data_IF_939712706936
#
_entry.id   IF_939712706936
#
_cell.length_a   1.000
_cell.length_b   1.000
_cell.length_c   1.000
_cell.angle_alpha   90.00
_cell.angle_beta   90.00
_cell.angle_gamma   90.00
#
_symmetry.space_group_name_H-M   'P 1'
#
loop_
_entity.id
_entity.type
_entity.pdbx_description
1 polymer ?
#
# COMPACT_ATOMS: atom_id res chain seq x y z
N UNK A 1 6.16 16.88 -8.23
CA UNK A 1 6.58 16.36 -7.32
C UNK A 1 8.18 15.88 -7.66
N UNK A 2 9.19 16.37 -7.14
CA UNK A 2 10.51 15.59 -7.87
C UNK A 2 11.20 14.81 -6.32
N UNK A 3 10.44 13.93 -6.63
CA UNK A 3 11.31 12.65 -5.60
C UNK A 3 12.53 11.92 -6.48
N UNK A 4 13.68 11.71 -5.44
CA UNK A 4 14.92 11.17 -6.44
C UNK A 4 14.19 9.95 -6.51
N UNK A 5 14.31 9.15 -7.43
CA UNK A 5 14.11 8.00 -7.56
C UNK A 5 14.66 7.01 -5.97
N UNK A 6 15.99 7.22 -6.16
CA UNK A 6 17.13 6.36 -4.99
C UNK A 6 16.47 6.64 -3.94
N UNK A 7 16.12 7.78 -3.24
CA UNK A 7 15.30 7.65 -2.18
C UNK A 7 13.77 7.14 -1.90
N UNK A 8 13.23 7.24 -2.71
CA UNK A 8 11.83 6.33 -3.04
C UNK A 8 12.03 5.29 -3.00
N UNK A 9 13.36 4.26 -3.62
CA UNK A 9 13.78 2.63 -3.67
C UNK A 9 14.01 2.50 -2.26
N UNK A 10 15.05 3.27 -1.96
CA UNK A 10 15.40 3.08 -0.42
C UNK A 10 14.13 2.77 0.74
N UNK A 11 13.50 3.57 0.91
CA UNK A 11 11.88 3.44 1.56
C UNK A 11 11.18 2.40 1.05
N UNK A 12 10.96 2.02 -0.08
CA UNK A 12 9.97 0.95 -0.55
C UNK A 12 10.90 -0.23 -0.37
N UNK A 13 12.06 -0.31 -0.53
CA UNK A 13 12.63 -1.63 -0.05
C UNK A 13 13.22 -2.06 1.65
N UNK A 14 13.08 -0.77 2.36
CA UNK A 14 12.88 -1.33 3.80
C UNK A 14 11.74 -1.80 4.00
N UNK A 15 10.91 -1.28 3.50
CA UNK A 15 9.22 -1.99 3.60
C UNK A 15 8.85 -3.10 3.29
N UNK A 16 9.50 -3.46 1.90
CA UNK A 16 9.74 -4.75 1.62
C UNK A 16 9.91 -5.51 2.35
N UNK A 17 11.35 -5.25 2.74
CA UNK A 17 11.91 -6.26 3.49
C UNK A 17 11.46 -6.58 4.49
N UNK A 18 10.72 -5.76 5.40
CA UNK A 18 9.83 -6.05 6.61
C UNK A 18 8.51 -7.10 6.01
N UNK A 19 8.16 -6.62 4.89
CA UNK A 19 7.03 -8.19 4.21
C UNK A 19 7.98 -9.52 4.17
N UNK A 20 8.87 -9.61 3.64
CA UNK A 20 9.17 -10.17 3.00
C UNK A 20 9.59 -11.46 4.49
N UNK A 21 9.99 -10.75 5.38
CA UNK A 21 10.17 -11.28 6.73
C UNK A 21 8.95 -11.85 7.19
N UNK A 22 7.78 -11.87 7.01
CA UNK A 22 6.31 -12.07 7.32
C UNK A 22 6.05 -12.98 5.89
N UNK A 23 6.20 -12.42 4.95
CA UNK A 23 5.75 -13.61 4.04
C UNK A 23 6.28 -14.85 3.95
N UNK A 24 7.83 -15.39 4.39
CA UNK A 24 8.24 -16.43 4.32
C UNK A 24 7.41 -17.29 4.87
N UNK A 25 6.45 -16.76 6.08
CA UNK A 25 5.27 -17.90 6.57
C UNK A 25 4.03 -17.39 5.97
N UNK A 26 4.02 -16.62 5.38
CA UNK A 26 2.42 -16.09 4.79
C UNK A 26 2.70 -16.25 2.77
N UNK A 27 2.23 -17.89 3.26
CA UNK A 27 1.79 -18.47 1.75
C UNK A 27 0.57 -17.95 1.57
N UNK A 28 -0.35 -16.77 1.74
CA UNK A 28 -1.49 -16.67 1.55
C UNK A 28 -1.55 -16.05 0.23
N UNK A 29 -2.60 -16.28 0.12
CA UNK A 29 -3.16 -15.27 -1.54
C UNK A 29 -2.96 -13.37 -1.04
N UNK A 30 -3.38 -13.22 0.16
CA UNK A 30 -3.00 -11.58 0.73
C UNK A 30 -1.94 -11.57 0.64
N UNK A 31 -0.73 -11.96 1.06
CA UNK A 31 0.72 -12.04 1.26
C UNK A 31 0.79 -11.83 -0.02
N UNK A 32 0.45 -12.90 -1.01
CA UNK A 32 1.23 -12.79 -2.32
C UNK A 32 0.69 -11.02 -3.09
N UNK A 33 -0.83 -10.81 -2.70
CA UNK A 33 -1.22 -9.72 -3.47
C UNK A 33 -0.60 -8.28 -2.78
N UNK A 34 -0.13 -8.62 -1.97
CA UNK A 34 0.46 -7.25 -1.06
C UNK A 34 1.70 -7.14 -1.68
N UNK A 35 3.13 -7.90 -1.94
CA UNK A 35 3.93 -8.15 -2.38
C UNK A 35 3.89 -7.60 -4.02
N UNK A 36 3.16 -7.87 -4.52
CA UNK A 36 2.66 -7.22 -5.76
C UNK A 36 2.11 -5.98 -6.30
N UNK A 37 1.86 -5.39 -5.31
CA UNK A 37 1.16 -4.34 -4.79
C UNK A 37 1.84 -3.16 -4.55
N UNK A 38 3.09 -3.76 -3.38
CA UNK A 38 4.05 -2.79 -2.81
C UNK A 38 4.66 -2.34 -4.13
N UNK A 39 5.28 -2.17 -4.89
CA UNK A 39 6.21 -1.74 -6.32
C UNK A 39 5.40 -0.74 -7.10
N UNK A 40 4.27 -0.77 -7.16
CA UNK A 40 3.08 -0.10 -7.96
C UNK A 40 2.18 0.91 -7.35
N UNK A 41 2.42 0.90 -5.91
CA UNK A 41 1.62 1.30 -4.64
C UNK A 41 1.33 3.16 -5.41
N UNK A 42 2.67 3.48 -5.59
CA UNK A 42 3.02 5.23 -5.75
C UNK A 42 2.55 5.28 -7.06
N UNK A 43 1.73 4.86 -8.06
CA UNK A 43 1.68 5.46 -9.55
C UNK A 43 0.05 5.35 -9.22
N UNK A 44 -0.72 4.86 -7.98
CA UNK A 44 -1.84 5.20 -8.19
C UNK A 44 -2.84 4.22 -9.32
N UNK A 45 -1.94 3.78 -10.26
CA UNK A 45 -2.53 2.26 -11.41
C UNK A 45 -2.59 0.78 -10.70
N UNK A 46 -3.57 1.24 -9.88
CA UNK A 46 -3.79 0.13 -9.32
C UNK A 46 -4.88 -0.76 -9.80
N UNK A 47 -4.41 -2.45 -10.77
CA UNK A 47 -6.25 -2.62 -10.93
C UNK A 47 -5.79 -4.24 -10.46
N UNK A 48 -7.05 -4.94 -10.42
CA UNK A 48 -7.25 -6.39 -9.26
C UNK A 48 -7.10 -7.31 -10.85
N UNK A 49 -7.35 -6.79 -11.85
CA UNK A 49 -7.47 -7.62 -13.04
C UNK A 49 -5.79 -8.03 -13.24
N UNK A 50 -5.10 -6.78 -13.45
CA UNK A 50 -3.25 -6.65 -13.44
C UNK A 50 -2.66 -8.05 -12.77
N UNK A 51 -3.37 -7.61 -11.51
CA UNK A 51 -2.65 -8.34 -10.33
C UNK A 51 -3.07 -9.76 -10.23
N UNK A 52 -4.58 -10.04 -10.35
CA UNK A 52 -4.70 -11.34 -11.23
C UNK A 52 -4.22 -12.02 -12.54
N UNK A 53 -3.84 -11.38 -13.44
CA UNK A 53 -3.05 -12.19 -14.32
C UNK A 53 -1.26 -12.61 -13.91
N UNK A 54 -0.93 -11.54 -13.30
CA UNK A 54 0.10 -11.82 -12.79
C UNK A 54 0.31 -12.78 -12.08
N UNK A 55 -0.69 -13.02 -11.34
CA UNK A 55 -1.05 -14.42 -10.51
C UNK A 55 -1.39 -15.39 -11.20
N UNK A 56 -1.15 -15.25 -12.39
CA UNK A 56 -2.18 -16.06 -13.54
C UNK A 56 -3.22 -17.52 -13.16
N UNK A 57 -4.32 -16.13 -12.90
CA UNK A 57 -5.87 -16.79 -12.28
C UNK A 57 -6.54 -15.12 -13.05
N UNK A 58 -7.66 -15.89 -13.31
CA UNK A 58 -8.90 -14.88 -12.95
C UNK A 58 -9.37 -13.85 -12.03
N UNK A 59 -10.01 -12.79 -12.38
CA UNK A 59 -10.53 -11.71 -11.21
C UNK A 59 -11.12 -12.64 -10.36
N UNK A 60 -12.27 -12.97 -10.98
CA UNK A 60 -12.76 -14.35 -10.22
C UNK A 60 -12.52 -15.15 -8.86
N UNK A 61 -11.31 -15.86 -9.48
CA UNK A 61 -10.57 -16.71 -8.53
C UNK A 61 -9.99 -16.00 -7.45
N UNK A 62 -9.18 -14.95 -7.91
CA UNK A 62 -8.99 -13.92 -6.89
C UNK A 62 -9.53 -13.38 -5.85
N UNK A 63 -10.74 -12.86 -6.09
CA UNK A 63 -12.04 -12.40 -5.33
C UNK A 63 -11.89 -13.61 -4.37
N UNK A 64 -12.37 -14.78 -5.07
CA UNK A 64 -12.62 -15.96 -3.93
C UNK A 64 -11.75 -16.44 -3.15
N UNK A 65 -10.58 -16.62 -3.43
CA UNK A 65 -9.40 -16.58 -2.66
C UNK A 65 -8.95 -15.83 -1.57
N UNK A 66 -9.41 -14.61 -2.06
CA UNK A 66 -9.13 -13.55 -0.82
C UNK A 66 -10.47 -13.53 -0.01
N UNK A 67 -11.48 -13.65 -0.44
CA UNK A 67 -12.56 -13.72 0.10
C UNK A 67 -12.39 -14.81 1.13
N UNK A 68 -12.12 -16.08 0.84
CA UNK A 68 -11.79 -17.36 1.72
C UNK A 68 -10.98 -17.07 3.02
N UNK A 69 -9.96 -15.87 2.54
CA UNK A 69 -9.04 -15.42 3.50
C UNK A 69 -9.53 -14.13 4.28
N UNK A 70 -11.51 -14.05 4.47
CA UNK A 70 -11.53 -13.32 4.73
C UNK A 70 -11.23 -11.89 4.93
N UNK A 71 -11.43 -11.37 3.43
CA UNK A 71 -10.60 -10.17 3.11
C UNK A 71 -10.83 -9.99 1.66
N UNK A 72 -10.79 -8.74 1.15
CA UNK A 72 -10.96 -8.35 -0.09
C UNK A 72 -9.63 -7.48 -0.41
N UNK A 73 -9.71 -7.92 -2.32
CA UNK A 73 -8.70 -6.61 -2.76
C UNK A 73 -8.73 -5.29 -1.88
N UNK A 74 -9.81 -4.99 -2.39
CA UNK A 74 -9.62 -3.10 -1.69
C UNK A 74 -9.38 -3.14 -0.50
N UNK A 75 -9.81 -3.68 0.55
CA UNK A 75 -8.81 -3.96 2.21
C UNK A 75 -7.90 -4.14 2.15
N UNK A 76 -7.21 -5.11 1.49
CA UNK A 76 -5.64 -5.81 1.39
C UNK A 76 -5.01 -4.31 0.72
N UNK A 77 -5.76 -3.43 -0.01
CA UNK A 77 -5.02 -2.12 -0.84
C UNK A 77 -4.82 -1.19 0.14
N UNK A 78 -6.09 -1.11 0.58
CA UNK A 78 -6.10 -0.20 2.42
C UNK A 78 -5.36 -0.10 3.08
N UNK A 79 -5.52 -1.56 3.80
CA UNK A 79 -4.27 -1.42 4.55
C UNK A 79 -2.90 -1.41 4.07
N UNK A 80 -2.57 -2.24 3.03
CA UNK A 80 -1.20 -1.56 2.96
C UNK A 80 -1.09 -0.03 2.53
N UNK A 81 -1.70 0.45 1.78
CA UNK A 81 -1.92 2.06 1.99
C UNK A 81 -2.13 3.09 2.86
N UNK A 82 -2.17 2.16 4.22
CA UNK A 82 -2.15 2.94 5.44
C UNK A 82 -0.77 2.62 6.32
N UNK A 83 -0.62 1.26 6.50
CA UNK A 83 0.74 0.95 6.39
C UNK A 83 1.59 1.53 6.53
N UNK A 84 2.06 1.71 4.63
CA UNK A 84 2.74 2.62 4.47
C UNK A 84 3.14 4.02 4.72
N UNK A 85 1.31 4.77 4.62
CA UNK A 85 1.44 6.22 5.15
C UNK A 85 2.18 6.29 6.82
N UNK A 86 1.77 5.40 7.62
CA UNK A 86 2.49 5.56 8.81
C UNK A 86 3.98 5.21 8.45
N UNK A 87 4.57 4.62 8.08
CA UNK A 87 5.83 4.30 7.50
C UNK A 87 6.46 5.30 7.07
N UNK A 88 5.74 5.86 6.30
CA UNK A 88 6.63 7.73 5.75
C UNK A 88 6.02 8.59 6.89
N UNK A 89 4.86 8.79 7.40
CA UNK A 89 5.02 9.87 8.56
C UNK A 89 5.76 9.91 9.83
N UNK A 90 5.70 8.48 10.29
CA UNK A 90 6.54 8.30 11.68
C UNK A 90 7.75 8.57 11.38
N UNK A 91 8.44 7.94 9.95
CA UNK A 91 10.23 8.14 9.88
C UNK A 91 10.20 9.61 9.88
N UNK A 92 9.26 10.73 9.12
CA UNK A 92 9.33 11.89 8.86
C UNK A 92 10.37 12.71 8.05
N UNK A 93 10.43 11.77 7.19
CA UNK A 93 11.61 11.76 6.22
C UNK A 93 11.05 12.24 4.80
N UNK A 94 9.83 12.16 4.82
CA UNK A 94 9.14 12.86 3.51
C UNK A 94 7.97 13.81 4.20
N UNK A 95 7.36 14.68 3.44
CA UNK A 95 6.42 15.40 3.68
C UNK A 95 5.25 14.70 3.66
N UNK A 96 3.61 15.43 4.36
CA UNK A 96 2.99 15.04 4.24
C UNK A 96 2.05 14.74 2.34
N UNK A 97 2.35 15.88 1.84
CA UNK A 97 2.18 16.17 0.17
C UNK A 97 2.54 14.91 -0.51
N UNK A 98 4.23 14.53 0.16
CA UNK A 98 5.00 13.43 -0.72
C UNK A 98 4.21 11.84 -0.26
N UNK A 99 3.95 12.26 1.16
CA UNK A 99 3.16 10.46 1.83
C UNK A 99 2.38 10.68 0.56
N UNK A 100 1.14 11.81 0.81
CA UNK A 100 0.21 11.02 -0.41
C UNK A 100 -0.02 10.43 -1.96
N UNK A 101 1.54 11.07 -2.55
CA UNK A 101 2.06 11.04 -3.80
C UNK A 101 2.07 9.34 -4.00
N UNK A 102 2.96 8.84 -2.73
CA UNK A 102 3.99 7.91 -2.73
C UNK A 102 2.83 6.72 -2.38
N UNK A 103 1.62 6.92 -1.97
CA UNK A 103 0.43 5.76 -1.52
C UNK A 103 -0.30 5.75 -2.78
N UNK A 104 -0.16 6.80 -3.68
CA UNK A 104 -0.72 6.57 -4.56
C UNK A 104 -2.43 6.92 -4.74
N UNK A 105 -2.50 8.25 -4.52
CA UNK A 105 -3.34 9.37 -3.57
C UNK A 105 -3.40 10.39 -5.35
N UNK A 106 -4.39 11.15 -5.78
CA UNK A 106 -4.22 11.74 -7.01
C UNK A 106 -4.22 12.97 -6.23
N UNK A 107 -5.21 13.28 -5.03
CA UNK A 107 -4.89 14.60 -4.32
C UNK A 107 -5.12 14.56 -2.88
N UNK A 108 -4.32 15.57 -2.39
CA UNK A 108 -4.10 15.60 -0.89
C UNK A 108 -5.25 15.53 0.29
N UNK A 109 -6.69 16.16 -0.58
CA UNK A 109 -7.71 15.92 0.02
C UNK A 109 -8.46 14.31 0.09
N UNK A 110 -7.93 13.43 -0.18
CA UNK A 110 -8.69 12.00 -0.83
C UNK A 110 -7.49 11.04 -0.07
N UNK A 111 -6.43 11.45 0.47
CA UNK A 111 -5.59 10.73 1.18
C UNK A 111 -5.84 11.29 2.98
N UNK A 112 -5.76 12.85 2.78
CA UNK A 112 -6.23 12.82 4.26
C UNK A 112 -7.81 12.40 4.99
N UNK A 113 -8.68 11.99 3.88
CA UNK A 113 -10.21 11.40 4.09
C UNK A 113 -9.70 10.27 4.84
N UNK A 114 -8.85 9.44 3.85
CA UNK A 114 -8.81 8.00 3.85
C UNK A 114 -7.93 7.94 5.12
N UNK A 115 -7.03 8.67 5.28
CA UNK A 115 -5.90 8.37 6.66
C UNK A 115 -6.46 8.93 8.31
N UNK A 116 -7.82 9.67 8.15
CA UNK A 116 -8.39 10.03 9.14
C UNK A 116 -9.76 8.63 9.70
N UNK A 117 -9.92 8.42 8.12
CA UNK A 117 -11.13 7.08 8.17
C UNK A 117 -10.09 6.00 9.38
N UNK A 118 -8.78 5.39 8.74
CA UNK A 118 -7.75 4.78 9.38
C UNK A 118 -7.73 4.86 10.87
N UNK A 119 -7.29 5.96 10.88
CA UNK A 119 -6.33 6.19 12.02
C UNK A 119 -7.21 7.01 13.57
N UNK A 120 -8.32 7.80 12.65
CA UNK A 120 -9.12 8.76 13.59
C UNK A 120 -8.33 10.20 13.62
N UNK A 121 -7.24 10.47 13.00
CA UNK A 121 -6.05 11.93 13.06
C UNK A 121 -6.27 12.13 11.69
N UNK A 122 -6.01 13.42 11.59
CA UNK A 122 -5.35 13.81 9.94
C UNK A 122 -4.15 13.41 10.09
N UNK A 123 -3.50 13.55 8.69
CA UNK A 123 -1.78 13.61 8.59
C UNK A 123 -0.76 14.41 9.24
N UNK A 124 -1.61 15.20 9.55
CA UNK A 124 -0.96 16.96 10.21
C UNK A 124 -1.11 16.45 11.99
N UNK A 125 -2.23 15.95 12.30
CA UNK A 125 -2.25 15.62 13.08
C UNK A 125 -1.26 14.43 14.29
N UNK A 126 -1.21 13.34 13.31
CA UNK A 126 -0.37 12.60 13.35
C UNK A 126 1.69 12.86 13.12
N UNK A 127 1.50 13.47 12.85
CA UNK A 127 2.53 14.25 12.65
C UNK A 127 3.36 14.73 13.77
N UNK A 128 2.48 16.12 14.26
CA UNK A 128 3.13 16.51 15.25
C UNK A 128 3.38 15.89 17.05
#
# INVERSE_FOLDING_TARGET
MNLQPRYVFGILSEHANALLKNLESSKTVRGRVESLLMPVLHTGDISMDKIAETMAMSRQTLFRKLKAESTTFEKVLDELRHSVSLHYLNGKKVSINETDYLVGFSEAAAFSRAFKRWTGKSPSEMRK
#
